data_IF_093356454716
#
_entry.id   IF_093356454716
#
_cell.length_a   1.000
_cell.length_b   1.000
_cell.length_c   1.000
_cell.angle_alpha   90.00
_cell.angle_beta   90.00
_cell.angle_gamma   90.00
#
_symmetry.space_group_name_H-M   'P 1'
#
loop_
_entity.id
_entity.type
_entity.pdbx_description
1 polymer ?
#
# COMPACT_ATOMS: atom_id res chain seq x y z
N UNK A 1 -2.10 -5.62 -36.01
CA UNK A 1 -2.57 -4.85 -35.07
C UNK A 1 -2.61 -5.51 -33.50
N UNK A 2 -3.34 -6.66 -33.55
CA UNK A 2 -4.32 -7.00 -32.46
C UNK A 2 -3.48 -7.28 -31.54
N UNK A 3 -1.52 -7.68 -31.37
CA UNK A 3 -0.79 -8.10 -30.61
C UNK A 3 -0.58 -7.58 -29.45
N UNK A 4 -1.26 -5.77 -29.62
CA UNK A 4 -0.28 -4.88 -28.60
C UNK A 4 -1.29 -4.89 -27.24
N UNK A 5 -2.75 -4.84 -27.91
CA UNK A 5 -4.10 -5.07 -27.21
C UNK A 5 -3.74 -6.34 -25.77
N UNK A 6 -3.56 -7.27 -26.56
CA UNK A 6 -3.69 -8.89 -25.52
C UNK A 6 -2.33 -8.15 -24.21
N UNK A 7 -1.17 -8.18 -24.97
CA UNK A 7 0.21 -7.83 -24.16
C UNK A 7 -0.75 -6.90 -22.72
N UNK A 8 -1.02 -5.66 -22.97
CA UNK A 8 -1.82 -4.65 -22.64
C UNK A 8 -2.41 -5.55 -21.27
N UNK A 9 -3.83 -6.09 -21.68
CA UNK A 9 -4.62 -6.68 -20.76
C UNK A 9 -4.19 -7.66 -19.92
N UNK A 10 -3.09 -8.65 -20.39
CA UNK A 10 -2.27 -9.92 -20.00
C UNK A 10 -1.51 -9.20 -18.81
N UNK A 11 -0.61 -8.20 -18.96
CA UNK A 11 -0.37 -6.72 -17.78
C UNK A 11 -0.80 -6.71 -17.10
N UNK A 12 -1.92 -6.11 -16.96
CA UNK A 12 -2.97 -5.33 -16.02
C UNK A 12 -3.40 -6.70 -14.93
N UNK A 13 -3.48 -7.87 -15.77
CA UNK A 13 -4.14 -8.58 -14.81
C UNK A 13 -2.82 -9.50 -13.86
N UNK A 14 -1.63 -9.50 -13.97
CA UNK A 14 -0.69 -9.84 -13.96
C UNK A 14 -0.90 -8.81 -12.79
N UNK A 15 -0.40 -7.62 -12.62
CA UNK A 15 -0.28 -6.76 -11.83
C UNK A 15 -1.58 -6.31 -10.69
N UNK A 16 -2.56 -6.42 -11.25
CA UNK A 16 -3.82 -6.96 -10.37
C UNK A 16 -4.08 -8.21 -9.37
N UNK A 17 -2.96 -9.65 -9.78
CA UNK A 17 -3.15 -10.47 -9.32
C UNK A 17 -1.99 -10.07 -8.30
N UNK A 18 -0.61 -9.74 -8.15
CA UNK A 18 0.36 -9.51 -7.23
C UNK A 18 -0.27 -8.58 -6.50
N UNK A 19 -0.96 -7.27 -6.63
CA UNK A 19 -1.51 -6.66 -5.52
C UNK A 19 -2.29 -7.17 -4.55
N UNK A 20 -3.67 -8.18 -5.20
CA UNK A 20 -4.01 -8.76 -4.93
C UNK A 20 -3.78 -9.87 -3.32
N UNK A 21 -2.51 -10.45 -4.27
CA UNK A 21 -2.43 -11.49 -3.28
C UNK A 21 -1.65 -10.96 -2.10
N UNK A 22 -0.92 -9.76 -2.27
CA UNK A 22 -0.62 -9.11 -0.92
C UNK A 22 -1.54 -8.49 -0.05
N UNK A 23 -2.16 -8.03 -0.39
CA UNK A 23 -3.72 -7.30 0.63
C UNK A 23 -4.10 -8.49 0.94
N UNK A 24 -4.61 -9.78 0.53
CA UNK A 24 -5.23 -10.79 1.14
C UNK A 24 -4.54 -11.54 2.22
N UNK A 25 -3.34 -11.67 1.75
CA UNK A 25 -2.28 -12.26 3.04
C UNK A 25 -2.28 -10.73 4.65
N UNK A 26 -2.44 -9.62 4.32
CA UNK A 26 -2.76 -8.65 5.34
C UNK A 26 -3.85 -9.09 6.36
N UNK A 27 -5.16 -8.88 5.07
CA UNK A 27 -6.16 -8.87 5.59
C UNK A 27 -6.69 -10.00 6.36
N UNK A 28 -6.62 -11.35 5.96
CA UNK A 28 -6.45 -12.59 6.48
C UNK A 28 -5.63 -12.26 8.33
N UNK A 29 -4.42 -11.70 7.86
CA UNK A 29 -3.32 -11.42 9.36
C UNK A 29 -4.47 -10.58 10.45
N UNK A 30 -5.00 -9.48 9.90
CA UNK A 30 -5.57 -8.31 10.97
C UNK A 30 -7.10 -9.05 10.91
N UNK A 31 -7.79 -9.70 10.49
CA UNK A 31 -8.47 -10.45 10.39
C UNK A 31 -8.77 -11.43 11.86
N UNK A 32 -7.85 -12.14 11.89
CA UNK A 32 -7.39 -13.18 12.71
C UNK A 32 -7.04 -12.52 14.23
N UNK A 33 -6.26 -11.32 14.32
CA UNK A 33 -5.58 -10.32 15.08
C UNK A 33 -7.12 -9.65 15.69
N UNK A 34 -7.90 -9.08 15.19
CA UNK A 34 -9.44 -8.39 15.79
C UNK A 34 -9.57 -9.21 16.31
N UNK A 35 -10.04 -10.64 15.71
CA UNK A 35 -11.11 -12.32 16.58
C UNK A 35 -10.04 -12.12 17.96
N UNK A 36 -8.93 -12.37 17.60
CA UNK A 36 -8.25 -12.62 19.01
C UNK A 36 -8.03 -11.66 20.19
N UNK A 37 -8.55 -10.45 19.83
CA UNK A 37 -8.35 -9.15 21.18
C UNK A 37 -9.48 -9.38 21.30
N UNK A 38 -10.50 -9.59 20.47
CA UNK A 38 -11.93 -9.44 21.10
C UNK A 38 -12.87 -10.65 21.92
N UNK A 39 -12.27 -11.72 21.52
CA UNK A 39 -12.41 -13.09 22.15
C UNK A 39 -11.50 -13.08 23.32
N UNK A 40 -10.48 -12.15 23.58
CA UNK A 40 -9.76 -12.54 24.81
C UNK A 40 -10.24 -11.19 25.52
N UNK A 41 -10.83 -10.16 24.91
CA UNK A 41 -11.07 -9.20 25.83
C UNK A 41 -12.57 -9.13 26.38
N UNK A 42 -13.43 -10.35 25.60
CA UNK A 42 -14.62 -10.20 26.05
C UNK A 42 -14.57 -11.54 27.51
N UNK A 43 -13.38 -12.18 26.95
CA UNK A 43 -13.50 -13.57 28.03
C UNK A 43 -12.82 -12.93 29.69
N UNK A 44 -12.24 -11.58 29.20
CA UNK A 44 -11.90 -10.72 30.75
C UNK A 44 -12.90 -10.13 31.10
N UNK A 45 -13.55 -9.54 30.37
CA UNK A 45 -14.52 -8.73 30.63
C UNK A 45 -16.23 -9.76 31.10
N UNK A 46 -16.19 -11.32 30.91
CA UNK A 46 -17.45 -11.94 31.98
C UNK A 46 -16.28 -12.45 33.06
N UNK A 47 -14.52 -12.65 33.04
CA UNK A 47 -14.28 -13.05 33.86
C UNK A 47 -14.34 -11.67 35.12
N UNK A 48 -13.93 -10.12 34.94
CA UNK A 48 -14.55 -9.46 35.60
C UNK A 48 -15.84 -8.99 36.17
N UNK A 49 -16.85 -9.56 36.17
CA UNK A 49 -18.55 -9.49 36.12
C UNK A 49 -19.21 -10.55 37.00
N UNK A 50 -18.36 -11.46 37.39
CA UNK A 50 -18.84 -12.01 38.77
C UNK A 50 -20.50 -12.84 38.14
N UNK A 51 -20.28 -14.06 38.21
CA UNK A 51 -21.73 -14.93 38.57
C UNK A 51 -22.80 -14.16 38.48
N UNK A 52 -23.61 -13.84 37.35
CA UNK A 52 -24.82 -13.61 37.01
C UNK A 52 -25.10 -14.47 35.51
N UNK A 53 -25.30 -15.63 35.61
CA UNK A 53 -25.23 -16.56 34.93
C UNK A 53 -26.27 -16.47 33.49
N UNK A 54 -27.44 -15.20 34.31
CA UNK A 54 -28.43 -14.73 32.60
C UNK A 54 -27.88 -13.72 32.02
N UNK A 55 -26.63 -12.74 32.36
CA UNK A 55 -26.75 -11.69 31.61
C UNK A 55 -25.39 -12.03 30.69
N UNK A 56 -24.62 -13.47 30.94
CA UNK A 56 -23.25 -13.47 30.25
C UNK A 56 -23.62 -14.63 29.15
N UNK A 57 -24.82 -14.73 29.09
CA UNK A 57 -25.31 -15.42 27.57
C UNK A 57 -25.65 -14.52 26.84
N UNK A 58 -26.80 -13.40 27.24
CA UNK A 58 -27.16 -12.28 26.36
C UNK A 58 -25.40 -11.67 25.97
N UNK A 59 -24.89 -11.35 26.88
CA UNK A 59 -23.39 -10.89 26.77
C UNK A 59 -22.68 -11.25 25.91
N UNK A 60 -22.39 -12.98 25.51
CA UNK A 60 -21.63 -13.98 24.37
C UNK A 60 -21.99 -13.47 23.38
N UNK A 61 -23.81 -13.67 23.20
CA UNK A 61 -23.84 -13.51 21.90
C UNK A 61 -23.51 -12.22 21.07
N UNK A 62 -24.06 -11.02 22.15
CA UNK A 62 -23.57 -9.66 21.46
C UNK A 62 -22.48 -9.46 20.66
N UNK A 63 -21.64 -10.46 21.73
CA UNK A 63 -20.27 -10.02 21.66
C UNK A 63 -19.94 -10.86 19.89
N UNK A 64 -20.26 -11.77 20.09
CA UNK A 64 -19.93 -12.94 19.03
C UNK A 64 -20.37 -11.91 17.33
N UNK A 65 -21.79 -11.53 18.02
CA UNK A 65 -22.05 -10.63 16.36
C UNK A 65 -21.28 -9.34 16.24
N UNK A 66 -20.74 -8.58 17.43
CA UNK A 66 -20.02 -7.63 17.22
C UNK A 66 -18.75 -8.40 16.43
N UNK A 67 -18.16 -9.22 16.85
CA UNK A 67 -17.19 -9.44 16.26
C UNK A 67 -17.21 -9.85 14.84
N UNK A 68 -18.09 -10.77 14.65
CA UNK A 68 -18.62 -10.79 13.15
C UNK A 68 -18.52 -9.15 12.25
N UNK A 69 -19.15 -8.90 12.87
CA UNK A 69 -19.79 -7.10 11.92
C UNK A 69 -18.26 -6.37 11.72
N UNK A 70 -17.46 -6.50 13.02
CA UNK A 70 -16.10 -5.59 12.44
C UNK A 70 -15.28 -6.72 11.41
N UNK A 71 -15.00 -7.99 11.53
CA UNK A 71 -14.70 -8.75 10.25
C UNK A 71 -15.16 -8.24 8.86
N UNK A 72 -16.25 -7.78 9.04
CA UNK A 72 -16.73 -8.10 7.79
C UNK A 72 -16.58 -6.47 7.48
N UNK A 73 -16.96 -5.81 8.00
CA UNK A 73 -16.32 -4.16 8.25
C UNK A 73 -15.12 -3.93 7.74
N UNK A 74 -13.97 -4.47 8.42
CA UNK A 74 -12.32 -3.96 8.14
C UNK A 74 -12.67 -4.73 6.74
N UNK A 75 -12.88 -5.96 6.01
CA UNK A 75 -12.35 -6.84 4.80
C UNK A 75 -13.93 -6.00 3.93
N UNK A 76 -14.25 -5.33 4.40
CA UNK A 76 -15.34 -4.02 3.40
C UNK A 76 -14.50 -3.03 3.17
N UNK A 77 -13.48 -2.62 3.45
CA UNK A 77 -12.91 -1.42 3.86
C UNK A 77 -11.67 -1.47 3.31
N UNK A 78 -10.80 -2.66 3.27
CA UNK A 78 -9.89 -3.01 2.57
C UNK A 78 -9.99 -3.13 1.52
N UNK A 79 -11.42 -4.09 1.16
CA UNK A 79 -11.79 -4.05 -0.51
C UNK A 79 -12.23 -2.76 -1.31
N UNK A 80 -12.17 -1.57 -0.73
CA UNK A 80 -12.23 -0.58 -1.55
C UNK A 80 -11.13 0.04 -1.72
N UNK A 81 -10.31 0.32 -0.12
CA UNK A 81 -8.91 0.72 -0.31
C UNK A 81 -7.91 -0.01 -1.54
N UNK A 82 -8.23 -1.68 -1.42
CA UNK A 82 -7.70 -2.05 -2.57
C UNK A 82 -8.06 -2.02 -4.15
N UNK A 83 -8.96 -1.05 -4.28
CA UNK A 83 -9.56 -0.73 -5.68
C UNK A 83 -8.84 0.49 -6.10
N UNK A 84 -8.88 1.06 -4.91
CA UNK A 84 -8.00 2.43 -5.15
C UNK A 84 -7.02 2.75 -5.48
N UNK A 85 -6.03 1.72 -4.61
CA UNK A 85 -4.53 1.74 -5.12
C UNK A 85 -4.73 0.74 -5.88
N UNK A 86 -4.78 -0.17 -7.13
CA UNK A 86 -4.96 -0.31 -7.68
C UNK A 86 -5.71 0.11 -9.46
N UNK A 87 -6.08 1.22 -9.08
CA UNK A 87 -6.62 2.29 -10.15
C UNK A 87 -5.94 3.61 -10.02
N UNK A 88 -5.08 3.85 -9.11
CA UNK A 88 -3.99 5.12 -9.05
C UNK A 88 -2.60 4.09 -10.05
N UNK A 89 -2.50 2.58 -9.43
CA UNK A 89 -1.50 2.11 -10.11
C UNK A 89 -1.68 2.01 -11.87
N UNK A 90 -2.73 1.49 -12.29
CA UNK A 90 -3.28 1.34 -13.31
C UNK A 90 -3.05 2.54 -14.25
N UNK A 91 -3.52 3.84 -13.47
CA UNK A 91 -3.88 5.05 -13.89
C UNK A 91 -2.16 5.72 -14.32
N UNK A 92 -1.10 5.64 -13.63
CA UNK A 92 0.19 5.92 -13.34
C UNK A 92 0.46 5.13 -14.71
N UNK A 93 0.43 3.79 -14.85
CA UNK A 93 1.19 2.71 -16.21
C UNK A 93 0.45 3.27 -17.35
N UNK A 94 -0.68 3.78 -17.53
CA UNK A 94 -1.71 4.75 -18.40
C UNK A 94 -0.87 5.55 -19.24
N UNK A 95 -0.88 6.76 -18.28
CA UNK A 95 -0.19 7.82 -18.26
C UNK A 95 2.13 7.46 -18.95
N UNK A 96 2.26 6.22 -18.55
CA UNK A 96 3.72 6.18 -18.84
C UNK A 96 3.66 5.35 -20.56
N UNK A 97 2.57 5.01 -20.90
CA UNK A 97 2.40 4.30 -22.16
C UNK A 97 2.03 4.82 -23.11
N UNK A 98 0.59 5.84 -22.90
CA UNK A 98 -0.37 6.21 -23.68
C UNK A 98 -0.15 7.94 -23.40
N UNK A 99 0.30 8.61 -22.64
CA UNK A 99 0.59 9.61 -22.55
C UNK A 99 1.88 10.69 -23.00
N UNK A 100 2.65 9.90 -23.07
CA UNK A 100 3.95 10.09 -23.70
C UNK A 100 4.24 9.38 -24.91
N UNK A 101 3.47 10.07 -25.73
CA UNK A 101 4.57 10.25 -27.23
C UNK A 101 4.86 11.52 -27.52
N UNK A 102 4.66 12.61 -27.01
CA UNK A 102 5.38 13.76 -27.16
C UNK A 102 6.38 14.83 -26.43
N UNK A 103 6.49 14.24 -25.17
CA UNK A 103 7.20 15.07 -23.93
C UNK A 103 8.01 14.02 -23.78
N UNK A 104 9.43 13.30 -24.63
CA UNK A 104 10.44 12.60 -23.64
C UNK A 104 11.81 13.48 -23.80
N UNK A 105 11.28 14.50 -23.26
CA UNK A 105 12.18 15.56 -22.32
C UNK A 105 12.88 14.16 -21.70
N UNK A 106 14.23 13.97 -21.55
CA UNK A 106 14.90 12.98 -20.56
C UNK A 106 14.83 13.94 -19.20
N UNK A 107 14.23 13.26 -18.10
CA UNK A 107 14.03 13.67 -16.81
C UNK A 107 15.31 13.38 -16.42
N UNK A 108 16.67 14.44 -16.23
CA UNK A 108 17.81 14.27 -16.10
C UNK A 108 18.03 13.91 -14.46
N UNK A 109 18.49 12.42 -14.50
CA UNK A 109 18.12 11.81 -13.29
C UNK A 109 18.68 12.35 -12.26
N UNK A 110 18.11 13.00 -11.49
CA UNK A 110 18.61 13.52 -10.10
C UNK A 110 18.51 12.55 -9.16
N UNK A 111 20.25 12.63 -9.10
CA UNK A 111 20.75 12.10 -8.19
C UNK A 111 20.73 12.61 -6.68
N UNK A 112 19.58 12.08 -6.38
CA UNK A 112 19.16 12.45 -4.79
C UNK A 112 20.26 11.81 -3.64
N UNK A 113 21.60 12.74 -3.22
CA UNK A 113 22.27 12.32 -1.94
C UNK A 113 21.60 12.50 -0.87
N UNK A 114 21.34 12.08 0.22
CA UNK A 114 21.65 12.33 1.95
C UNK A 114 23.12 13.00 1.70
N UNK A 115 22.44 13.91 2.33
CA UNK A 115 24.50 14.36 3.17
C UNK A 115 24.31 13.62 4.54
N UNK A 116 25.25 13.82 5.28
CA UNK A 116 25.99 13.18 6.69
C UNK A 116 24.82 13.46 7.63
N UNK A 117 24.33 15.18 7.16
CA UNK A 117 23.36 15.39 8.37
C UNK A 117 21.72 14.83 8.66
N UNK A 118 21.67 14.26 7.27
CA UNK A 118 20.07 13.28 6.76
C UNK A 118 19.35 14.52 6.14
N UNK A 119 19.93 15.31 5.70
CA UNK A 119 19.21 16.49 5.05
C UNK A 119 19.10 15.92 3.55
N UNK A 120 18.08 16.27 2.78
CA UNK A 120 17.55 16.10 1.62
C UNK A 120 18.09 17.27 0.37
N UNK A 121 19.52 17.26 -0.05
CA UNK A 121 19.85 18.07 -1.26
C UNK A 121 19.72 17.59 -2.20
N UNK A 122 19.06 18.67 -3.42
CA UNK A 122 18.94 18.81 -4.47
C UNK A 122 19.99 19.25 -5.38
N UNK A 123 20.56 18.28 -6.05
CA UNK A 123 22.16 18.52 -6.58
C UNK A 123 21.74 18.41 -8.14
N UNK A 124 21.80 19.94 -8.67
CA UNK A 124 21.63 20.63 -9.95
C UNK A 124 22.81 20.33 -10.53
N UNK A 125 23.18 18.86 -11.50
CA UNK A 125 24.11 18.66 -12.22
C UNK A 125 25.05 19.82 -13.30
N UNK A 126 24.67 20.55 -13.71
CA UNK A 126 25.00 22.02 -13.82
C UNK A 126 26.44 22.63 -13.31
N UNK A 127 26.62 22.21 -11.96
CA UNK A 127 27.71 22.97 -11.91
C UNK A 127 29.01 22.00 -11.50
N UNK A 128 28.86 20.47 -11.93
CA UNK A 128 29.74 19.56 -11.58
C UNK A 128 30.76 19.80 -13.17
N UNK A 129 30.10 20.25 -14.15
CA UNK A 129 30.73 19.76 -15.29
C UNK A 129 32.00 21.49 -15.55
N UNK A 130 31.58 22.43 -14.87
CA UNK A 130 32.63 23.65 -14.86
C UNK A 130 33.37 23.22 -14.21
N UNK A 131 33.48 22.93 -13.16
CA UNK A 131 34.93 22.68 -12.05
C UNK A 131 35.70 21.62 -12.62
N UNK A 132 35.42 21.00 -13.65
CA UNK A 132 35.96 19.76 -14.14
C UNK A 132 37.17 20.62 -15.54
N UNK A 133 36.50 21.29 -16.15
CA UNK A 133 37.07 21.94 -16.93
C UNK A 133 37.81 22.88 -16.60
N UNK A 134 37.70 23.66 -15.50
CA UNK A 134 38.78 24.73 -14.71
C UNK A 134 40.27 23.69 -14.47
N UNK A 135 39.80 22.65 -14.08
CA UNK A 135 41.40 21.70 -13.38
C UNK A 135 42.32 21.68 -14.59
N UNK A 136 41.39 21.32 -15.67
CA UNK A 136 42.38 20.52 -16.93
C UNK A 136 42.79 21.68 -17.52
N UNK A 137 42.81 23.11 -17.34
CA UNK A 137 43.43 24.25 -17.83
C UNK A 137 45.22 24.57 -17.38
N UNK A 138 46.00 23.80 -16.04
CA UNK A 138 47.05 24.19 -15.43
C UNK A 138 48.11 23.32 -16.01
N UNK A 139 47.63 22.54 -16.78
CA UNK A 139 49.11 21.57 -17.36
C UNK A 139 49.41 22.15 -18.46
#
# INVERSE_FOLDING_TARGET
MMSKRSKANSMETEIRRRIEKRFKQRSEYFSHLVAFMLVNGVGWAIFLQGNNSSSTVCAGISIIWTIAFIIDTVQFIMSELQERTIQREIERERMLRYGVGEMTEKTKNRLMRLTDDGEIMDFDEEESDETLKMDNRRD
#
